data_IF_414976760330
#
_entry.id   IF_414976760330
#
_cell.length_a   1.000
_cell.length_b   1.000
_cell.length_c   1.000
_cell.angle_alpha   90.00
_cell.angle_beta   90.00
_cell.angle_gamma   90.00
#
_symmetry.space_group_name_H-M   'P 1'
#
loop_
_entity.id
_entity.type
_entity.pdbx_description
1 polymer ?
#
# COMPACT_ATOMS: atom_id res chain seq x y z
N UNK A 1 33.57 -98.01 21.23
CA UNK A 1 32.12 -96.79 21.88
C UNK A 1 33.08 -95.99 22.04
N UNK A 2 33.62 -95.72 23.17
CA UNK A 2 34.33 -94.81 23.84
C UNK A 2 34.97 -93.97 23.16
N UNK A 3 36.27 -94.37 22.43
CA UNK A 3 36.80 -93.29 22.00
C UNK A 3 35.91 -92.68 20.76
N UNK A 4 35.49 -93.26 20.04
CA UNK A 4 34.27 -92.23 19.32
C UNK A 4 33.90 -90.82 19.79
N UNK A 5 33.07 -91.34 20.86
CA UNK A 5 33.02 -90.03 22.05
C UNK A 5 33.84 -88.99 22.51
N UNK A 6 34.91 -89.66 22.45
CA UNK A 6 36.20 -88.29 22.93
C UNK A 6 37.02 -87.73 22.07
N UNK A 7 36.64 -88.23 20.51
CA UNK A 7 37.09 -87.53 19.06
C UNK A 7 36.10 -86.72 19.29
N UNK A 8 34.88 -86.32 19.63
CA UNK A 8 33.93 -85.58 19.39
C UNK A 8 33.72 -84.62 20.05
N UNK A 9 34.41 -85.02 21.22
CA UNK A 9 34.54 -83.99 22.20
C UNK A 9 35.84 -82.99 22.74
N UNK A 10 36.56 -83.18 21.64
CA UNK A 10 38.03 -82.69 21.33
C UNK A 10 38.07 -81.41 20.18
N UNK A 11 37.14 -82.19 19.29
CA UNK A 11 36.68 -81.14 18.00
C UNK A 11 35.66 -80.15 18.51
N UNK A 12 34.98 -80.32 19.24
CA UNK A 12 33.75 -79.87 19.49
C UNK A 12 33.97 -78.33 19.87
N UNK A 13 35.35 -78.58 20.51
CA UNK A 13 35.76 -77.02 21.21
C UNK A 13 36.21 -75.79 19.64
N UNK A 14 37.10 -76.07 19.28
CA UNK A 14 37.37 -75.53 18.36
C UNK A 14 36.01 -75.14 17.11
N UNK A 15 35.80 -75.71 16.53
CA UNK A 15 34.31 -75.47 15.79
C UNK A 15 33.40 -74.76 16.44
N UNK A 16 33.04 -74.47 17.67
CA UNK A 16 32.10 -73.74 18.94
C UNK A 16 32.81 -72.21 18.83
N UNK A 17 34.04 -71.51 18.45
CA UNK A 17 34.71 -71.13 18.44
C UNK A 17 34.91 -69.94 17.08
N UNK A 18 35.07 -71.08 16.32
CA UNK A 18 34.74 -70.79 14.94
C UNK A 18 33.54 -70.27 14.70
N UNK A 19 32.35 -71.30 15.14
CA UNK A 19 31.23 -70.86 14.81
C UNK A 19 31.01 -69.14 15.39
N UNK A 20 31.44 -68.69 16.81
CA UNK A 20 31.85 -67.48 17.67
C UNK A 20 32.18 -66.52 16.37
N UNK A 21 33.38 -66.83 16.12
CA UNK A 21 34.31 -65.77 15.11
C UNK A 21 33.11 -65.46 13.97
N UNK A 22 32.76 -66.23 13.23
CA UNK A 22 31.94 -66.24 12.00
C UNK A 22 30.28 -65.55 11.96
N UNK A 23 29.66 -65.81 13.35
CA UNK A 23 28.67 -64.90 13.89
C UNK A 23 29.03 -63.50 14.16
N UNK A 24 29.93 -63.25 14.77
CA UNK A 24 30.40 -62.00 15.11
C UNK A 24 31.34 -61.23 13.66
N UNK A 25 31.90 -61.58 12.43
CA UNK A 25 32.07 -61.36 11.44
C UNK A 25 30.39 -60.87 10.37
N UNK A 26 29.72 -61.85 10.56
CA UNK A 26 28.11 -61.57 9.81
C UNK A 26 27.61 -60.54 10.67
N UNK A 27 27.60 -60.00 11.67
CA UNK A 27 27.30 -59.04 12.87
C UNK A 27 28.20 -57.39 12.09
N UNK A 28 29.39 -57.54 12.08
CA UNK A 28 29.85 -56.54 11.70
C UNK A 28 29.72 -56.33 9.95
N UNK A 29 29.66 -56.90 9.34
CA UNK A 29 29.08 -56.80 7.88
C UNK A 29 27.74 -56.40 7.70
N UNK A 30 27.36 -57.19 8.43
CA UNK A 30 26.00 -56.30 8.39
C UNK A 30 25.40 -54.74 8.96
N UNK A 31 26.70 -54.35 9.71
CA UNK A 31 26.41 -53.16 10.25
C UNK A 31 26.94 -52.11 9.45
N UNK A 32 28.29 -52.37 8.83
CA UNK A 32 29.17 -52.03 7.87
C UNK A 32 27.55 -51.50 6.63
N UNK A 33 27.10 -53.01 6.02
CA UNK A 33 26.14 -52.89 5.06
C UNK A 33 25.15 -51.63 4.80
N UNK A 34 24.46 -51.36 6.44
CA UNK A 34 23.54 -50.74 6.85
C UNK A 34 24.40 -48.60 7.23
N UNK A 35 25.43 -48.94 7.55
CA UNK A 35 26.00 -47.57 7.23
C UNK A 35 26.16 -47.04 6.14
N UNK A 36 26.41 -48.27 4.84
CA UNK A 36 26.73 -47.85 3.69
C UNK A 36 25.13 -47.16 3.09
N UNK A 37 24.40 -48.06 3.34
CA UNK A 37 23.08 -48.24 2.36
C UNK A 37 22.20 -46.75 3.10
N UNK A 38 22.66 -46.37 4.47
CA UNK A 38 22.41 -44.82 5.40
C UNK A 38 22.68 -43.99 4.36
N UNK A 39 24.42 -44.14 4.40
CA UNK A 39 24.88 -43.14 3.42
C UNK A 39 24.71 -43.06 1.94
N UNK A 40 24.39 -43.62 1.19
CA UNK A 40 24.03 -44.04 0.19
C UNK A 40 22.54 -43.01 -0.23
N UNK A 41 21.87 -43.28 0.59
CA UNK A 41 20.34 -42.88 0.96
C UNK A 41 20.63 -40.91 0.99
N UNK A 42 21.39 -40.85 1.77
CA UNK A 42 21.56 -39.01 2.26
C UNK A 42 22.26 -38.35 0.97
N UNK A 43 23.38 -39.18 0.60
CA UNK A 43 23.67 -39.11 -1.03
C UNK A 43 22.76 -38.80 -2.08
N UNK A 44 22.01 -39.93 -2.50
CA UNK A 44 21.01 -39.91 -3.45
C UNK A 44 19.78 -38.33 -3.22
N UNK A 45 19.79 -38.44 -1.87
CA UNK A 45 18.69 -37.87 -1.66
C UNK A 45 19.38 -35.97 -1.64
N UNK A 46 20.30 -36.12 -1.23
CA UNK A 46 21.10 -35.16 -1.75
C UNK A 46 21.65 -34.23 -3.41
N UNK A 47 21.72 -35.51 -4.62
CA UNK A 47 21.84 -35.44 -5.81
C UNK A 47 20.65 -34.93 -6.49
N UNK A 48 19.62 -35.76 -5.48
CA UNK A 48 18.45 -35.25 -6.00
C UNK A 48 17.85 -33.91 -6.28
N UNK A 49 18.19 -33.67 -5.03
CA UNK A 49 18.07 -32.19 -4.38
C UNK A 49 18.68 -31.01 -5.46
N UNK A 50 19.41 -31.66 -5.84
CA UNK A 50 20.83 -30.74 -6.68
C UNK A 50 20.19 -30.97 -8.37
N UNK A 51 19.61 -32.15 -9.01
CA UNK A 51 19.66 -32.33 -10.25
C UNK A 51 17.97 -31.80 -10.25
N UNK A 52 17.00 -32.22 -9.53
CA UNK A 52 15.84 -31.15 -9.69
C UNK A 52 15.70 -29.60 -10.12
N UNK A 53 17.06 -29.02 -9.76
CA UNK A 53 17.17 -27.53 -9.81
C UNK A 53 16.50 -27.02 -8.79
N UNK A 54 16.19 -27.31 -7.86
CA UNK A 54 15.81 -26.82 -6.71
C UNK A 54 17.17 -26.32 -5.77
N UNK A 55 17.78 -25.41 -6.84
CA UNK A 55 18.04 -24.20 -6.09
C UNK A 55 17.27 -23.61 -5.96
N UNK A 56 16.66 -23.65 -4.97
CA UNK A 56 15.73 -22.83 -4.22
C UNK A 56 17.00 -21.99 -4.04
N UNK A 57 16.84 -21.03 -3.75
CA UNK A 57 15.93 -19.82 -4.18
C UNK A 57 14.97 -20.40 -2.60
N UNK A 58 15.08 -20.66 -1.85
CA UNK A 58 14.77 -20.82 -0.68
C UNK A 58 15.05 -18.96 -0.41
N UNK A 59 13.81 -17.97 -1.42
CA UNK A 59 13.29 -17.21 -0.53
C UNK A 59 12.04 -17.89 0.10
N UNK A 60 12.88 -18.04 1.56
CA UNK A 60 11.70 -18.49 3.14
C UNK A 60 10.26 -17.62 1.63
N UNK A 61 9.67 -18.23 1.69
CA UNK A 61 7.92 -17.83 1.58
C UNK A 61 8.09 -16.94 2.89
N UNK A 62 8.00 -15.67 2.85
CA UNK A 62 7.91 -14.81 3.90
C UNK A 62 6.52 -14.50 3.84
N UNK A 63 5.71 -14.89 4.55
CA UNK A 63 4.03 -14.60 4.65
C UNK A 63 4.55 -12.95 4.16
N UNK A 64 3.56 -12.56 3.08
CA UNK A 64 4.13 -11.78 2.25
C UNK A 64 4.03 -10.05 3.43
N UNK A 65 5.39 -9.80 3.91
CA UNK A 65 4.80 -8.55 4.93
C UNK A 65 4.17 -7.61 4.29
N UNK A 66 3.27 -7.34 5.05
CA UNK A 66 2.09 -6.24 4.66
C UNK A 66 2.81 -5.12 4.56
N UNK A 67 2.77 -4.60 2.77
CA UNK A 67 3.47 -3.72 2.88
C UNK A 67 3.20 -2.38 2.91
N UNK A 68 4.13 -1.89 4.23
CA UNK A 68 3.69 -0.83 5.13
C UNK A 68 3.60 0.37 4.39
N UNK A 69 3.93 0.84 3.10
CA UNK A 69 4.06 2.13 2.73
C UNK A 69 4.07 1.82 1.19
N UNK A 70 2.61 2.80 0.36
CA UNK A 70 3.05 2.39 -0.91
C UNK A 70 4.12 2.87 -1.61
N UNK A 71 4.53 2.26 -2.70
CA UNK A 71 5.60 2.06 -3.26
C UNK A 71 5.81 3.37 -4.33
N UNK A 72 4.21 3.59 -4.69
CA UNK A 72 4.12 5.15 -5.64
C UNK A 72 2.79 5.40 -5.11
N UNK A 73 2.16 6.93 -5.32
CA UNK A 73 3.11 7.91 -5.12
C UNK A 73 3.40 8.49 -4.13
N UNK A 74 4.65 8.72 -4.27
CA UNK A 74 4.94 9.94 -2.48
C UNK A 74 4.17 10.41 -2.08
N UNK A 75 3.42 10.58 -0.47
CA UNK A 75 2.67 11.81 -0.40
C UNK A 75 3.16 13.34 -0.61
N UNK A 76 4.36 13.63 -0.72
CA UNK A 76 5.03 14.54 -1.58
C UNK A 76 4.85 15.23 -2.63
N UNK A 77 4.00 14.16 -3.66
CA UNK A 77 3.68 14.22 -4.69
C UNK A 77 2.07 14.84 -4.95
N UNK A 78 1.43 13.76 -4.51
CA UNK A 78 0.00 14.37 -3.94
C UNK A 78 -0.17 15.59 -3.10
N UNK A 79 0.43 16.08 -2.18
CA UNK A 79 0.47 17.67 -1.74
C UNK A 79 1.01 18.61 -2.89
N UNK A 80 2.05 18.36 -3.28
CA UNK A 80 1.88 19.09 -4.26
C UNK A 80 1.35 19.34 -5.62
N UNK A 81 0.67 18.37 -6.26
CA UNK A 81 0.05 18.38 -7.19
C UNK A 81 -1.32 19.28 -7.02
N UNK A 82 -1.92 18.72 -5.64
CA UNK A 82 -3.10 19.12 -4.89
C UNK A 82 -2.59 20.71 -4.15
N UNK A 83 -1.30 21.15 -4.15
CA UNK A 83 -1.75 22.71 -3.79
C UNK A 83 -1.39 23.29 -5.03
N UNK A 84 -0.22 22.67 -5.85
CA UNK A 84 -0.26 23.54 -7.31
C UNK A 84 -1.52 23.50 -7.92
N UNK A 85 -2.59 22.22 -8.23
CA UNK A 85 -3.76 22.33 -8.77
C UNK A 85 -4.85 23.25 -8.22
N UNK A 86 -5.14 23.17 -7.21
CA UNK A 86 -6.10 24.62 -5.90
C UNK A 86 -5.28 25.89 -6.91
N UNK A 87 -4.51 26.01 -6.46
CA UNK A 87 -3.97 27.39 -6.72
C UNK A 87 -3.72 28.32 -8.35
N UNK A 88 -3.66 27.19 -9.45
CA UNK A 88 -3.57 27.07 -10.43
C UNK A 88 -5.45 27.62 -10.96
N UNK A 89 -6.19 26.79 -10.08
CA UNK A 89 -7.78 26.54 -10.50
C UNK A 89 -8.29 28.04 -9.89
N UNK A 90 -7.64 27.92 -8.90
CA UNK A 90 -7.94 29.50 -8.00
C UNK A 90 -8.10 30.95 -9.03
N UNK A 91 -6.66 30.63 -9.54
CA UNK A 91 -6.42 31.64 -10.10
C UNK A 91 -6.94 32.17 -11.57
N UNK A 92 -7.42 30.54 -12.40
CA UNK A 92 -7.88 30.71 -13.49
C UNK A 92 -9.49 31.36 -13.15
N UNK A 93 -10.22 31.07 -12.20
CA UNK A 93 -11.17 31.53 -11.90
C UNK A 93 -11.09 32.76 -11.66
N UNK A 94 -10.22 33.47 -11.36
CA UNK A 94 -10.14 34.73 -10.88
C UNK A 94 -10.14 35.96 -12.26
N UNK A 95 -9.27 35.03 -13.17
CA UNK A 95 -9.57 35.35 -14.67
C UNK A 95 -10.80 35.61 -15.19
N UNK A 96 -11.45 34.83 -15.03
CA UNK A 96 -12.42 34.38 -15.76
C UNK A 96 -13.28 35.45 -14.95
N UNK A 97 -13.52 35.13 -13.53
CA UNK A 97 -14.22 35.90 -13.58
C UNK A 97 -14.12 37.87 -13.79
N UNK A 98 -12.92 38.39 -13.84
CA UNK A 98 -12.52 39.24 -14.31
C UNK A 98 -12.91 39.55 -15.57
N UNK A 99 -12.65 39.03 -16.70
CA UNK A 99 -13.10 38.65 -18.02
C UNK A 99 -14.31 38.71 -18.05
N UNK A 100 -15.05 38.27 -17.73
CA UNK A 100 -16.27 38.23 -17.65
C UNK A 100 -17.13 39.64 -17.38
N UNK A 101 -16.81 40.05 -16.37
CA UNK A 101 -17.23 41.44 -15.68
C UNK A 101 -16.18 42.66 -15.93
N UNK A 102 -17.29 42.90 -17.39
CA UNK A 102 -16.85 44.60 -18.14
C UNK A 102 -17.01 45.18 -17.18
N UNK A 103 -16.02 45.58 -16.51
CA UNK A 103 -16.15 47.04 -15.53
C UNK A 103 -14.77 47.96 -15.57
N UNK A 104 -15.17 48.99 -15.87
CA UNK A 104 -13.65 50.19 -15.89
C UNK A 104 -12.67 50.18 -14.89
N UNK A 105 -12.14 50.24 -14.01
CA UNK A 105 -11.51 50.23 -12.72
C UNK A 105 -10.96 51.63 -12.57
N UNK A 106 -10.73 51.96 -13.42
CA UNK A 106 -9.98 52.94 -13.78
C UNK A 106 -10.03 54.20 -14.80
N UNK A 107 -10.26 55.66 -14.20
CA UNK A 107 -10.30 56.48 -15.24
C UNK A 107 -9.73 57.00 -16.40
N UNK A 108 -8.01 56.20 -16.32
CA UNK A 108 -7.10 56.22 -17.27
C UNK A 108 -7.58 54.83 -18.56
N UNK A 109 -8.35 54.12 -17.62
CA UNK A 109 -8.78 53.04 -18.35
C UNK A 109 -9.95 52.96 -19.68
N UNK A 110 -10.67 53.69 -19.06
CA UNK A 110 -12.21 54.50 -19.29
C UNK A 110 -11.39 55.41 -20.79
N UNK A 111 -10.65 56.04 -20.43
CA UNK A 111 -10.37 57.11 -21.45
C UNK A 111 -9.39 56.24 -22.58
N UNK A 112 -8.91 55.33 -22.24
CA UNK A 112 -8.18 54.44 -22.87
C UNK A 112 -9.14 53.74 -24.36
N UNK A 113 -10.23 53.13 -23.42
CA UNK A 113 -11.11 52.69 -24.21
C UNK A 113 -12.23 53.14 -25.11
N UNK A 114 -12.54 54.41 -24.41
CA UNK A 114 -13.45 55.11 -25.09
C UNK A 114 -13.52 56.50 -25.76
N UNK A 115 -11.99 56.86 -26.15
CA UNK A 115 -11.30 57.80 -26.59
C UNK A 115 -11.74 59.56 -26.34
N UNK A 116 -12.45 59.09 -24.99
CA UNK A 116 -13.29 60.86 -24.88
C UNK A 116 -12.51 61.42 -23.49
N UNK A 117 -12.41 62.88 -23.51
CA UNK A 117 -12.15 62.94 -22.38
C UNK A 117 -12.88 63.04 -21.14
N UNK A 118 -12.38 62.30 -20.04
CA UNK A 118 -13.04 62.12 -18.64
C UNK A 118 -13.34 63.51 -17.85
N UNK A 119 -14.16 63.95 -17.30
CA UNK A 119 -14.23 65.33 -17.02
C UNK A 119 -13.95 65.15 -15.47
N UNK A 120 -14.91 64.30 -15.12
CA UNK A 120 -14.48 63.48 -13.62
C UNK A 120 -15.00 62.54 -13.34
N UNK A 121 -14.68 61.79 -11.82
CA UNK A 121 -14.96 60.35 -11.99
C UNK A 121 -16.22 60.03 -10.52
N UNK A 122 -17.49 60.13 -11.20
CA UNK A 122 -17.93 60.15 -10.11
C UNK A 122 -18.36 58.81 -9.02
N UNK A 123 -17.87 59.08 -7.72
CA UNK A 123 -17.72 57.47 -6.77
C UNK A 123 -19.16 57.08 -6.50
N UNK A 124 -18.95 55.60 -6.22
CA UNK A 124 -20.21 54.75 -6.11
C UNK A 124 -21.18 55.19 -4.84
N UNK A 125 -22.61 55.50 -5.41
CA UNK A 125 -23.45 55.94 -4.47
C UNK A 125 -23.43 54.53 -3.44
N UNK A 126 -22.96 54.49 -2.44
CA UNK A 126 -22.92 53.53 -1.66
C UNK A 126 -24.32 53.16 -0.61
N UNK A 127 -24.99 52.83 -1.34
CA UNK A 127 -26.42 52.14 -0.43
C UNK A 127 -26.20 51.48 1.05
N UNK A 128 -27.06 51.68 2.23
CA UNK A 128 -26.80 51.12 3.31
C UNK A 128 -26.72 49.49 3.10
N UNK A 129 -27.39 48.97 1.75
CA UNK A 129 -28.26 47.99 1.98
C UNK A 129 -26.77 46.92 1.44
N UNK A 130 -26.23 47.63 0.21
CA UNK A 130 -24.52 46.85 -0.70
C UNK A 130 -23.63 47.23 0.57
N UNK A 131 -23.16 48.59 1.56
CA UNK A 131 -22.56 48.74 2.62
C UNK A 131 -22.55 47.26 3.55
N UNK A 132 -23.58 46.52 3.79
CA UNK A 132 -23.82 45.60 4.73
C UNK A 132 -23.58 44.30 3.75
N UNK A 133 -23.79 44.31 2.88
CA UNK A 133 -23.87 43.21 2.03
C UNK A 133 -21.97 42.97 1.56
N UNK A 134 -21.40 44.34 1.13
CA UNK A 134 -19.66 44.20 1.29
C UNK A 134 -19.09 43.65 2.47
N UNK A 135 -19.42 43.76 3.75
CA UNK A 135 -19.32 43.81 4.78
C UNK A 135 -19.36 41.90 5.14
N UNK A 136 -20.58 41.90 4.89
CA UNK A 136 -21.09 40.17 5.19
C UNK A 136 -19.81 39.51 4.32
N UNK A 137 -19.75 40.01 3.11
CA UNK A 137 -19.18 39.43 1.87
C UNK A 137 -17.65 39.21 2.24
N UNK A 138 -16.88 40.12 2.80
CA UNK A 138 -15.27 40.45 2.95
C UNK A 138 -15.20 39.79 4.53
N UNK A 139 -16.20 39.86 5.97
CA UNK A 139 -16.27 39.50 7.10
C UNK A 139 -16.12 37.87 7.38
N UNK A 140 -17.39 37.28 6.60
CA UNK A 140 -18.53 35.85 6.93
C UNK A 140 -17.87 35.13 5.35
N UNK A 141 -18.20 35.84 4.23
CA UNK A 141 -18.29 34.85 3.45
C UNK A 141 -16.46 34.20 2.70
N UNK A 142 -15.95 35.74 3.12
CA UNK A 142 -14.42 35.07 2.32
C UNK A 142 -13.48 34.23 3.40
N UNK A 143 -13.47 34.49 4.98
CA UNK A 143 -13.35 33.17 6.11
C UNK A 143 -13.95 32.03 5.72
N UNK A 144 -15.52 32.17 5.46
CA UNK A 144 -15.83 30.28 5.82
C UNK A 144 -15.53 30.03 4.65
N UNK A 145 -15.48 30.22 3.08
CA UNK A 145 -14.86 29.65 2.08
C UNK A 145 -13.59 28.83 2.34
N UNK A 146 -12.71 30.09 3.01
CA UNK A 146 -11.44 29.69 3.27
C UNK A 146 -11.26 28.31 4.24
N UNK A 147 -11.99 28.73 5.16
CA UNK A 147 -12.11 27.40 6.54
C UNK A 147 -12.72 26.21 5.51
N UNK A 148 -13.70 26.35 4.74
CA UNK A 148 -13.89 25.51 4.00
C UNK A 148 -13.49 24.16 3.44
N UNK A 149 -12.24 25.63 2.53
CA UNK A 149 -11.83 24.68 1.85
C UNK A 149 -10.19 23.57 2.53
N UNK A 150 -9.69 24.82 3.81
CA UNK A 150 -8.90 24.31 4.41
C UNK A 150 -9.55 22.65 5.07
N UNK A 151 -10.87 22.69 5.95
CA UNK A 151 -11.28 21.64 6.26
C UNK A 151 -10.91 20.31 5.62
N UNK A 152 -11.22 20.77 4.16
CA UNK A 152 -11.51 19.45 3.04
C UNK A 152 -10.19 19.20 2.84
N UNK A 153 -8.88 20.24 3.19
CA UNK A 153 -7.67 19.60 2.71
C UNK A 153 -7.00 18.88 3.76
N UNK A 154 -7.51 19.30 5.20
CA UNK A 154 -7.11 18.57 6.39
C UNK A 154 -7.85 17.26 6.39
N UNK A 155 -9.09 17.17 5.58
CA UNK A 155 -9.83 16.04 5.66
C UNK A 155 -9.30 14.65 4.77
N UNK A 156 -8.84 15.41 3.50
CA UNK A 156 -8.07 14.43 2.45
C UNK A 156 -6.76 14.49 2.84
N UNK A 157 -5.90 15.03 3.91
CA UNK A 157 -4.61 14.67 3.74
C UNK A 157 -4.61 13.41 5.23
N UNK A 158 -5.92 14.01 6.14
CA UNK A 158 -5.92 12.62 7.35
C UNK A 158 -6.30 11.62 6.84
N UNK A 159 -7.10 11.41 5.76
CA UNK A 159 -7.38 10.71 4.81
C UNK A 159 -6.37 9.50 4.44
N UNK A 160 -5.41 10.23 3.77
CA UNK A 160 -4.40 9.71 2.75
C UNK A 160 -3.40 8.93 4.27
N UNK A 161 -3.04 9.99 5.34
CA UNK A 161 -2.09 9.59 6.88
C UNK A 161 -2.59 8.18 7.21
N UNK A 162 -3.49 8.51 7.18
CA UNK A 162 -4.44 7.07 7.76
C UNK A 162 -4.73 5.81 6.94
N UNK A 163 -4.44 6.20 5.87
CA UNK A 163 -4.38 4.93 4.84
C UNK A 163 -3.00 4.39 4.89
N UNK A 164 -1.91 5.28 5.03
CA UNK A 164 -0.23 4.97 4.85
C UNK A 164 0.23 4.38 6.36
N UNK A 165 -0.19 5.11 7.22
CA UNK A 165 0.05 4.20 8.86
C UNK A 165 -0.85 3.59 9.52
N UNK A 166 -1.98 2.95 9.10
CA UNK A 166 -2.70 2.40 9.70
C UNK A 166 -3.87 1.62 8.82
N UNK A 167 -3.26 0.89 7.91
CA UNK A 167 -4.44 0.52 6.88
C UNK A 167 -5.75 -0.34 7.44
N UNK A 168 -5.77 -1.49 8.76
CA UNK A 168 -6.61 -2.00 9.21
C UNK A 168 -7.77 -0.90 9.62
N UNK A 169 -7.07 0.46 10.33
CA UNK A 169 -8.40 1.13 10.59
C UNK A 169 -8.75 1.73 9.65
N UNK A 170 -7.97 2.10 8.36
CA UNK A 170 -8.51 3.19 7.01
C UNK A 170 -9.59 1.85 6.29
N UNK A 171 -9.58 0.63 6.66
CA UNK A 171 -10.69 -0.64 6.23
C UNK A 171 -11.99 -0.64 7.16
N UNK A 172 -11.94 -0.64 8.63
CA UNK A 172 -13.43 -0.72 8.99
C UNK A 172 -14.04 0.83 9.20
N UNK A 173 -13.27 2.19 8.60
CA UNK A 173 -13.82 3.28 8.47
C UNK A 173 -14.42 3.18 7.21
N UNK A 174 -13.81 2.37 6.01
CA UNK A 174 -14.33 2.74 5.09
C UNK A 174 -15.63 1.07 5.17
N UNK A 175 -15.86 0.63 5.49
CA UNK A 175 -16.71 -0.38 6.06
C UNK A 175 -17.91 0.01 6.36
N UNK A 176 -17.59 0.98 7.37
CA UNK A 176 -18.38 2.28 8.07
C UNK A 176 -19.73 2.98 7.29
N UNK A 177 -18.20 3.56 5.90
CA UNK A 177 -19.17 4.54 5.87
C UNK A 177 -19.62 3.98 3.87
N UNK A 178 -18.77 2.55 3.51
CA UNK A 178 -19.41 2.28 2.16
C UNK A 178 -21.44 2.14 2.29
N UNK A 179 -21.91 1.86 3.28
CA UNK A 179 -23.69 1.88 3.03
C UNK A 179 -24.32 3.13 2.63
N UNK A 180 -23.65 3.68 3.56
CA UNK A 180 -24.57 5.53 3.72
C UNK A 180 -23.70 6.26 1.93
N UNK A 181 -22.46 5.66 1.34
CA UNK A 181 -22.51 6.22 0.36
C UNK A 181 -22.94 5.78 -0.56
N UNK A 182 -22.57 4.54 -0.68
CA UNK A 182 -24.16 3.82 -2.06
C UNK A 182 -25.29 4.71 -1.68
N UNK A 183 -25.73 4.52 -0.69
CA UNK A 183 -27.14 5.38 -0.65
C UNK A 183 -27.25 6.76 -1.16
N UNK A 184 -26.09 7.71 -1.10
CA UNK A 184 -25.74 8.87 -1.53
C UNK A 184 -25.57 8.89 -3.01
N UNK A 185 -25.25 7.65 -3.66
CA UNK A 185 -24.71 7.71 -4.98
C UNK A 185 -25.97 7.09 -5.61
N UNK A 186 -26.59 6.53 -5.61
CA UNK A 186 -27.72 5.78 -5.71
C UNK A 186 -28.78 7.33 -5.58
N UNK A 187 -28.97 7.97 -4.39
CA UNK A 187 -29.69 8.63 -4.92
C UNK A 187 -29.65 9.98 -5.83
N UNK A 188 -28.22 10.47 -6.18
CA UNK A 188 -27.81 11.09 -7.16
C UNK A 188 -28.25 10.45 -8.25
N UNK A 189 -28.02 9.42 -8.87
CA UNK A 189 -28.32 8.58 -10.03
C UNK A 189 -30.22 9.23 -9.67
N UNK A 190 -30.43 8.91 -9.02
CA UNK A 190 -32.19 9.08 -9.09
C UNK A 190 -32.82 10.34 -9.53
N UNK A 191 -31.88 11.26 -9.49
CA UNK A 191 -32.03 12.78 -9.74
C UNK A 191 -31.54 13.14 -10.99
N UNK A 192 -30.31 12.01 -11.57
CA UNK A 192 -30.03 12.46 -12.84
C UNK A 192 -30.99 11.61 -13.58
N UNK A 193 -31.49 10.13 -13.47
CA UNK A 193 -32.02 9.74 -14.57
C UNK A 193 -33.58 10.26 -14.52
N UNK A 194 -33.59 11.66 -13.95
CA UNK A 194 -35.15 11.88 -14.08
C UNK A 194 -35.43 12.95 -15.02
N UNK A 195 -34.72 13.35 -15.78
CA UNK A 195 -34.69 14.21 -16.82
C UNK A 195 -34.14 12.97 -18.27
#
# INVERSE_FOLDING_TARGET
MLERYNTAQTHFLPVAREFGQLSGQIEQVDKEQRLWQSNLGAIQMALAAERSGTRTNLEVVRAAEPVYRPVWPALWHVFVLALGGGLAFGISLVIIAARLTRSFHSAEEARGELGLPILGVIGPILTPATRRLRAVRRYILAPATIALLLLIIVLAATGVVMSTHCPGRYAQILEHLAPTTRAMWQGVQNLLGLI
#
